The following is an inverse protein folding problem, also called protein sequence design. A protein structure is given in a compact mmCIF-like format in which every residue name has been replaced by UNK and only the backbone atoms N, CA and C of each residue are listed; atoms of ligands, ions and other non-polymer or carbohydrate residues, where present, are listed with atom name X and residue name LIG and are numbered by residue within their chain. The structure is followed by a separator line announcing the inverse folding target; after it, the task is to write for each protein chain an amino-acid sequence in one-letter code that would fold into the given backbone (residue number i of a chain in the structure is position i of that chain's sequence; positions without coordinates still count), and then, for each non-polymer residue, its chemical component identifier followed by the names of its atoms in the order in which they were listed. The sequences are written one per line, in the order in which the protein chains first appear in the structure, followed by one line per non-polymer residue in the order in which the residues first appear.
data_IF_119281256287
#
_entry.id   IF_119281256287
#
_cell.length_a   1.000
_cell.length_b   1.000
_cell.length_c   1.000
_cell.angle_alpha   90.00
_cell.angle_beta   90.00
_cell.angle_gamma   90.00
#
_symmetry.space_group_name_H-M   'P 1'
#
loop_
_entity.id
_entity.type
_entity.pdbx_description
1 polymer ?
#
# COMPACT_ATOMS: atom_id res chain seq x y z
N UNK A 1 -3.02 -47.52 15.94
CA UNK A 1 -2.48 -47.11 14.82
C UNK A 1 -2.46 -45.57 14.68
N UNK A 2 -1.42 -44.72 14.95
CA UNK A 2 -1.52 -43.26 15.30
C UNK A 2 -1.51 -42.88 13.59
N UNK A 3 -2.25 -41.83 13.99
CA UNK A 3 -1.81 -40.76 12.43
C UNK A 3 -0.97 -40.14 12.15
N UNK A 4 -0.74 -39.88 10.79
CA UNK A 4 0.19 -38.92 10.39
C UNK A 4 -0.77 -37.81 9.55
N UNK A 5 -0.78 -37.23 10.24
CA UNK A 5 -1.28 -35.44 9.65
C UNK A 5 -0.18 -35.06 8.92
N UNK A 6 -0.13 -35.22 7.03
CA UNK A 6 0.36 -34.24 6.50
C UNK A 6 -0.58 -32.84 6.73
N UNK A 7 0.56 -32.29 7.05
CA UNK A 7 0.64 -30.75 7.57
C UNK A 7 1.13 -29.82 6.04
N UNK A 8 -0.09 -29.78 4.50
CA UNK A 8 1.12 -29.00 3.61
C UNK A 8 1.18 -28.01 4.32
N UNK A 9 2.15 -27.64 4.35
CA UNK A 9 2.98 -26.65 5.00
C UNK A 9 3.52 -25.59 3.46
N UNK A 10 2.33 -24.83 3.46
CA UNK A 10 2.53 -23.62 2.21
C UNK A 10 3.43 -22.99 2.92
N UNK A 11 4.70 -22.84 2.10
CA UNK A 11 5.42 -21.63 2.68
C UNK A 11 5.35 -20.12 2.38
N UNK A 12 4.42 -19.86 2.72
CA UNK A 12 4.11 -18.24 2.59
C UNK A 12 5.74 -17.31 2.83
N UNK A 13 6.06 -16.58 2.30
CA UNK A 13 7.22 -15.78 2.22
C UNK A 13 6.89 -14.76 2.69
N UNK A 14 7.32 -14.65 3.61
CA UNK A 14 7.08 -13.22 4.65
C UNK A 14 7.14 -11.77 3.74
N UNK A 15 6.29 -10.92 4.20
CA UNK A 15 6.36 -9.81 3.30
C UNK A 15 6.20 -8.47 3.73
N UNK A 16 6.58 -7.39 3.19
CA UNK A 16 6.80 -6.00 3.97
C UNK A 16 5.51 -5.60 3.28
N UNK A 17 4.61 -4.84 3.86
CA UNK A 17 3.62 -3.77 3.78
C UNK A 17 3.88 -2.41 3.98
N UNK A 18 3.70 -1.46 3.04
CA UNK A 18 3.53 -0.23 3.11
C UNK A 18 2.44 0.35 2.65
N UNK A 19 1.59 1.11 3.78
CA UNK A 19 0.28 1.81 3.63
C UNK A 19 0.30 3.09 3.70
N UNK A 20 -0.35 4.03 2.95
CA UNK A 20 -0.69 5.16 3.14
C UNK A 20 -2.38 5.68 2.74
N UNK A 21 -2.69 5.83 3.62
CA UNK A 21 -4.06 6.66 3.73
C UNK A 21 -4.37 7.86 4.15
N UNK A 22 -5.08 8.88 3.11
CA UNK A 22 -5.59 9.71 3.10
C UNK A 22 -6.93 10.09 3.27
N UNK A 23 -7.77 10.80 3.85
CA UNK A 23 -9.06 11.07 3.85
C UNK A 23 -9.36 12.77 3.60
N UNK A 24 -10.07 12.78 2.71
CA UNK A 24 -10.88 14.36 2.72
C UNK A 24 -11.91 14.92 3.08
N UNK A 25 -11.94 15.81 3.85
CA UNK A 25 -13.50 16.61 4.51
C UNK A 25 -14.47 15.92 3.46
N UNK A 26 -14.61 16.26 2.17
CA UNK A 26 -15.34 15.98 0.89
C UNK A 26 -15.35 14.62 0.99
N UNK A 27 -14.76 13.70 1.86
CA UNK A 27 -15.70 12.28 1.62
C UNK A 27 -14.35 11.36 0.58
N UNK A 28 -13.74 12.01 0.21
CA UNK A 28 -12.57 11.02 -0.49
C UNK A 28 -11.37 10.79 0.03
N UNK A 29 -11.86 8.84 0.14
CA UNK A 29 -10.82 8.30 0.07
C UNK A 29 -9.46 7.44 -0.81
N UNK A 30 -8.10 8.12 -0.56
CA UNK A 30 -6.90 7.88 -1.32
C UNK A 30 -6.40 6.71 -0.40
N UNK A 31 -6.25 5.25 -0.75
CA UNK A 31 -5.44 4.50 -0.09
C UNK A 31 -4.37 3.55 -1.30
N UNK A 32 -3.24 4.01 -1.22
CA UNK A 32 -1.52 3.31 -1.71
C UNK A 32 -1.37 2.30 -1.04
N UNK A 33 -0.86 1.22 -1.54
CA UNK A 33 -0.29 0.26 -0.92
C UNK A 33 0.55 -0.46 -2.07
N UNK A 34 1.40 -0.69 -1.02
CA UNK A 34 2.82 -1.64 -1.41
C UNK A 34 3.39 -2.75 -1.01
N UNK A 35 3.12 -4.24 -1.13
CA UNK A 35 3.36 -5.59 -0.85
C UNK A 35 5.00 -5.52 -1.35
N UNK A 36 6.20 -6.08 -0.89
CA UNK A 36 7.45 -6.29 -1.10
C UNK A 36 7.61 -7.59 -0.35
N UNK A 37 7.83 -8.90 -1.26
CA UNK A 37 8.20 -10.10 -0.66
C UNK A 37 9.72 -10.02 0.18
N UNK A 38 10.11 -10.93 0.86
CA UNK A 38 11.02 -10.51 1.86
C UNK A 38 12.33 -10.83 1.14
N UNK A 39 11.98 -11.33 0.21
CA UNK A 39 13.43 -12.01 -0.93
C UNK A 39 13.31 -10.83 -1.84
N UNK A 40 12.67 -10.02 -2.25
CA UNK A 40 13.13 -8.78 -2.73
C UNK A 40 13.24 -7.37 -1.96
N UNK A 41 12.93 -7.90 -0.26
CA UNK A 41 13.25 -6.65 0.09
C UNK A 41 14.97 -6.16 0.30
N UNK A 42 15.61 -5.50 0.25
CA UNK A 42 16.64 -5.21 -0.07
C UNK A 42 16.34 -3.76 0.88
N UNK A 43 18.00 -3.56 0.84
CA UNK A 43 18.34 -2.24 1.79
C UNK A 43 17.63 -0.84 1.80
N UNK A 44 16.77 -0.65 0.84
CA UNK A 44 16.03 0.82 0.24
C UNK A 44 14.48 0.70 0.77
N UNK A 45 13.89 -0.43 1.79
CA UNK A 45 12.34 -0.44 2.25
C UNK A 45 11.77 0.73 3.17
N UNK A 46 12.77 1.63 2.98
CA UNK A 46 12.37 3.40 3.72
C UNK A 46 11.81 3.80 2.39
N UNK A 47 12.84 3.82 1.36
CA UNK A 47 12.10 4.61 0.00
C UNK A 47 11.37 4.15 -0.36
N UNK A 48 10.81 2.94 -0.37
CA UNK A 48 9.43 2.44 -0.77
C UNK A 48 8.28 2.79 0.15
N UNK A 49 8.34 2.94 1.56
CA UNK A 49 7.49 3.58 2.20
C UNK A 49 6.94 5.09 2.19
N UNK A 50 8.23 5.79 1.43
CA UNK A 50 8.28 7.54 1.25
C UNK A 50 7.50 7.35 -0.01
N UNK A 51 7.56 6.53 -1.22
CA UNK A 51 7.16 6.48 -1.96
C UNK A 51 5.50 6.09 -2.39
N UNK A 52 5.23 5.27 -1.35
CA UNK A 52 3.96 5.06 -1.14
C UNK A 52 3.51 6.31 -0.24
N UNK A 53 3.87 6.65 0.35
CA UNK A 53 3.32 8.18 0.79
C UNK A 53 3.22 9.53 -0.29
N UNK A 54 4.30 9.61 -0.64
CA UNK A 54 4.11 10.40 -1.93
C UNK A 54 3.39 10.25 -3.05
N UNK A 55 2.92 9.02 -3.32
CA UNK A 55 2.11 8.95 -4.27
C UNK A 55 0.42 8.83 -3.91
N UNK A 56 0.29 8.78 -2.79
CA UNK A 56 -0.88 9.10 -2.13
C UNK A 56 -1.21 10.81 -1.63
N UNK A 57 0.19 11.54 -1.84
CA UNK A 57 -0.13 13.30 -1.76
C UNK A 57 -0.15 13.56 -2.59
N UNK A 58 0.38 12.88 -3.96
CA UNK A 58 0.34 13.63 -5.38
C UNK A 58 -1.17 13.26 -5.96
N UNK A 59 -1.82 12.10 -5.65
CA UNK A 59 -3.18 11.87 -6.04
C UNK A 59 -3.96 12.89 -5.62
N UNK A 60 -3.97 13.14 -3.98
CA UNK A 60 -4.62 14.06 -3.59
C UNK A 60 -4.65 15.44 -3.97
N UNK A 61 -3.24 16.12 -4.47
CA UNK A 61 -2.60 17.37 -5.30
C UNK A 61 -4.06 17.54 -6.42
N UNK A 62 -3.86 16.45 -7.72
CA UNK A 62 -4.07 16.37 -8.71
C UNK A 62 -5.51 16.46 -8.53
N UNK A 63 -6.50 15.96 -7.43
CA UNK A 63 -8.39 15.53 -7.18
C UNK A 63 -8.29 16.89 -7.08
N UNK A 64 -7.56 17.79 -5.96
CA UNK A 64 -7.66 19.10 -6.13
C UNK A 64 -7.72 20.07 -6.54
N UNK A 65 -6.84 20.10 -7.83
CA UNK A 65 -6.76 20.71 -9.01
C UNK A 65 -7.50 20.62 -9.69
N UNK A 66 -8.34 19.14 -10.35
CA UNK A 66 -9.15 19.10 -10.71
C UNK A 66 -10.45 19.09 -10.62
N UNK A 67 -10.52 19.50 -9.41
CA UNK A 67 -12.39 19.56 -8.34
C UNK A 67 -12.00 21.69 -8.41
N UNK A 68 -11.06 22.47 -8.99
CA UNK A 68 -11.19 23.35 -8.55
C UNK A 68 -11.75 23.98 -10.33
N UNK A 69 -12.51 23.50 -11.22
CA UNK A 69 -13.02 23.47 -12.33
C UNK A 69 -14.62 23.44 -12.05
N UNK A 70 -15.31 25.17 -12.48
CA UNK A 70 -17.02 25.32 -13.10
C UNK A 70 -17.43 25.50 -11.41
N UNK A 71 -17.02 27.14 -10.99
CA UNK A 71 -18.29 27.54 -10.68
C UNK A 71 -18.01 28.91 -12.14
N UNK A 72 -18.18 28.67 -12.75
CA UNK A 72 -18.35 30.08 -13.41
C UNK A 72 -20.03 30.35 -13.84
#
# INVERSE_FOLDING_TARGET
MNAESVVDAEIVDPEWRFESAISTPDGVRIRAEVTVPDRLAGADLGEVGELVHMAANKTLSHLRTSSGVSHL
#
